data_IF_805050910333
#
_entry.id   IF_805050910333
#
_cell.length_a   1.000
_cell.length_b   1.000
_cell.length_c   1.000
_cell.angle_alpha   90.00
_cell.angle_beta   90.00
_cell.angle_gamma   90.00
#
_symmetry.space_group_name_H-M   'P 1'
#
loop_
_entity.id
_entity.type
_entity.pdbx_description
1 polymer ?
#
# COMPACT_ATOMS: atom_id res chain seq x y z
N UNK A 1 -1.56 -20.87 -15.18
CA UNK A 1 -1.65 -20.00 -15.66
C UNK A 1 -0.27 -20.02 -16.17
N UNK A 2 0.01 -20.28 -17.47
CA UNK A 2 1.57 -20.11 -17.94
C UNK A 2 2.30 -18.52 -17.47
N UNK A 3 3.32 -18.70 -17.43
CA UNK A 3 3.97 -16.93 -17.63
C UNK A 3 3.93 -16.51 -18.95
N UNK A 4 4.12 -17.36 -19.97
CA UNK A 4 4.19 -16.49 -21.42
C UNK A 4 2.47 -15.98 -21.57
N UNK A 5 1.44 -16.28 -21.36
CA UNK A 5 0.48 -16.28 -20.78
C UNK A 5 -0.06 -15.23 -19.61
N UNK A 6 0.93 -15.11 -18.78
CA UNK A 6 0.27 -13.42 -17.64
C UNK A 6 1.09 -13.09 -18.63
N UNK A 7 2.06 -12.70 -19.02
CA UNK A 7 2.92 -11.53 -20.00
C UNK A 7 2.35 -11.02 -20.91
N UNK A 8 1.27 -12.24 -21.93
CA UNK A 8 0.56 -11.26 -23.11
C UNK A 8 -0.87 -10.64 -21.98
N UNK A 9 -0.99 -11.17 -21.17
CA UNK A 9 -2.34 -10.50 -20.51
C UNK A 9 -1.32 -9.26 -20.13
N UNK A 10 -0.54 -8.79 -19.42
CA UNK A 10 -0.09 -7.64 -18.75
C UNK A 10 0.48 -6.69 -20.21
N UNK A 11 0.45 -7.28 -20.68
CA UNK A 11 0.84 -5.95 -22.07
C UNK A 11 0.02 -5.90 -22.83
N UNK A 12 -1.13 -6.48 -23.23
CA UNK A 12 -2.70 -5.98 -23.45
C UNK A 12 -3.43 -5.64 -22.68
N UNK A 13 -3.79 -5.97 -21.77
CA UNK A 13 -5.11 -6.16 -21.09
C UNK A 13 -4.79 -5.49 -19.54
N UNK A 14 -3.67 -5.17 -18.87
CA UNK A 14 -3.07 -4.92 -17.69
C UNK A 14 -3.61 -3.67 -17.13
N UNK A 15 -4.41 -3.46 -16.35
CA UNK A 15 -5.13 -2.54 -15.70
C UNK A 15 -4.22 -1.74 -14.72
N UNK A 16 -4.81 -0.58 -14.48
CA UNK A 16 -3.64 0.54 -13.66
C UNK A 16 -3.62 0.26 -12.18
N UNK A 17 -4.65 -0.40 -11.79
CA UNK A 17 -4.78 -0.76 -10.05
C UNK A 17 -3.70 -2.12 -10.10
N UNK A 18 -3.45 -2.99 -11.13
CA UNK A 18 -2.77 -4.15 -10.96
C UNK A 18 -1.55 -3.67 -11.21
N UNK A 19 -0.93 -2.33 -11.68
CA UNK A 19 0.71 -2.17 -11.37
C UNK A 19 0.56 -1.79 -10.59
N UNK A 20 -0.20 -0.39 -9.57
CA UNK A 20 0.05 -0.44 -8.06
C UNK A 20 0.54 -1.73 -7.00
N UNK A 21 -0.53 -3.10 -7.36
CA UNK A 21 -0.61 -4.03 -6.60
C UNK A 21 0.61 -4.57 -6.92
N UNK A 22 1.38 -5.13 -8.14
CA UNK A 22 2.51 -5.46 -8.82
C UNK A 22 4.22 -4.94 -8.53
N UNK A 23 3.76 -3.70 -7.73
CA UNK A 23 4.73 -2.70 -7.11
C UNK A 23 5.36 -3.68 -5.39
N UNK A 24 4.06 -4.51 -4.96
CA UNK A 24 4.81 -5.03 -4.05
C UNK A 24 5.25 -6.57 -4.15
N UNK A 25 4.67 -6.92 -5.59
CA UNK A 25 4.88 -8.40 -5.94
C UNK A 25 6.72 -8.68 -5.78
N UNK A 26 6.42 -10.16 -5.28
CA UNK A 26 7.91 -10.71 -5.15
C UNK A 26 8.08 -12.04 -5.03
N UNK A 27 8.79 -12.94 -6.03
CA UNK A 27 8.57 -14.65 -5.59
C UNK A 27 8.81 -14.96 -4.08
N UNK A 28 8.61 -15.72 -3.43
CA UNK A 28 8.43 -16.09 -1.96
C UNK A 28 8.67 -17.13 -2.13
N UNK A 29 9.04 -18.35 -2.82
CA UNK A 29 8.73 -20.09 -3.01
C UNK A 29 8.37 -20.82 -3.82
N UNK A 30 8.90 -21.65 -4.20
CA UNK A 30 8.90 -22.41 -5.49
C UNK A 30 9.98 -22.22 -6.49
N UNK A 31 10.08 -21.91 -7.83
CA UNK A 31 11.11 -21.92 -8.39
C UNK A 31 11.20 -20.25 -8.23
N UNK A 32 12.38 -19.73 -7.69
CA UNK A 32 12.76 -18.18 -7.48
C UNK A 32 12.96 -17.66 -8.50
N UNK A 33 13.76 -18.45 -9.77
CA UNK A 33 14.52 -18.02 -10.48
C UNK A 33 13.59 -17.39 -11.93
N UNK A 34 12.71 -18.22 -12.23
CA UNK A 34 11.41 -18.48 -13.12
C UNK A 34 10.74 -17.26 -12.48
N UNK A 35 10.39 -17.26 -11.35
CA UNK A 35 9.27 -15.93 -10.49
C UNK A 35 10.31 -14.74 -10.57
N UNK A 36 11.90 -14.39 -10.31
CA UNK A 36 12.60 -13.29 -10.64
C UNK A 36 12.84 -13.06 -11.93
N UNK A 37 12.45 -13.98 -13.20
CA UNK A 37 12.38 -13.50 -14.55
C UNK A 37 11.26 -12.97 -15.06
N UNK A 38 9.97 -13.25 -14.79
CA UNK A 38 8.63 -13.07 -14.65
C UNK A 38 8.70 -12.06 -13.97
N UNK A 39 9.07 -11.52 -13.20
CA UNK A 39 9.00 -9.61 -12.27
C UNK A 39 9.69 -8.76 -13.51
N UNK A 40 10.96 -9.57 -13.42
CA UNK A 40 11.44 -8.73 -14.86
C UNK A 40 10.51 -8.44 -15.77
N UNK A 41 10.30 -9.46 -15.98
CA UNK A 41 9.47 -8.98 -17.65
C UNK A 41 8.13 -8.19 -17.49
N UNK A 42 7.57 -8.35 -16.24
CA UNK A 42 6.43 -7.03 -15.92
C UNK A 42 7.17 -5.34 -16.03
N UNK A 43 8.38 -4.91 -15.63
CA UNK A 43 9.13 -3.89 -15.30
C UNK A 43 8.64 -2.74 -16.50
N UNK A 44 7.94 -3.31 -17.75
CA UNK A 44 7.31 -2.52 -18.62
C UNK A 44 6.19 -1.52 -18.35
N UNK A 45 5.20 -2.70 -17.50
CA UNK A 45 4.28 -2.69 -17.47
C UNK A 45 3.80 -2.44 -16.46
N UNK A 46 4.38 -2.28 -15.74
CA UNK A 46 4.45 -1.83 -13.80
C UNK A 46 5.33 0.01 -13.80
N UNK A 47 6.71 -0.22 -14.58
CA UNK A 47 7.64 1.09 -14.37
C UNK A 47 7.36 2.21 -15.79
N UNK A 48 5.87 2.57 -16.26
CA UNK A 48 6.02 3.41 -17.22
C UNK A 48 7.32 4.74 -17.31
N UNK A 49 7.68 4.97 -18.23
CA UNK A 49 8.61 5.94 -18.14
C UNK A 49 7.72 7.63 -18.67
N UNK A 50 6.79 7.18 -18.73
CA UNK A 50 5.64 8.59 -19.03
C UNK A 50 4.27 8.21 -18.63
N UNK A 51 3.44 8.72 -17.55
CA UNK A 51 2.41 8.73 -17.07
C UNK A 51 1.47 9.47 -18.17
N UNK A 52 0.21 9.26 -19.08
CA UNK A 52 -0.28 10.25 -19.91
C UNK A 52 -1.17 10.24 -18.39
N UNK A 53 -2.39 11.13 -19.33
CA UNK A 53 -3.31 12.00 -17.81
C UNK A 53 -4.03 11.21 -17.73
N UNK A 54 -4.55 10.23 -18.31
CA UNK A 54 -5.35 8.92 -18.42
C UNK A 54 -4.91 8.04 -17.15
N UNK A 55 -3.50 7.71 -17.04
CA UNK A 55 -3.24 7.38 -15.72
C UNK A 55 -3.18 7.64 -14.83
N UNK A 56 -2.98 8.82 -14.50
CA UNK A 56 -2.90 10.40 -13.55
C UNK A 56 -4.60 9.72 -13.24
N UNK A 57 -5.50 9.90 -13.85
CA UNK A 57 -6.99 10.51 -13.49
C UNK A 57 -7.56 8.56 -12.93
N UNK A 58 -6.96 7.55 -13.59
CA UNK A 58 -7.00 6.22 -13.08
C UNK A 58 -7.08 5.85 -11.80
N UNK A 59 -5.10 6.28 -11.52
CA UNK A 59 -5.22 6.51 -10.06
C UNK A 59 -6.10 6.94 -9.21
N UNK A 60 -6.33 8.07 -9.77
CA UNK A 60 -7.07 8.81 -8.84
C UNK A 60 -8.37 8.48 -8.27
N UNK A 61 -9.15 8.11 -9.48
CA UNK A 61 -10.34 7.66 -9.22
C UNK A 61 -10.73 5.91 -8.45
N UNK A 62 -9.12 5.33 -8.68
CA UNK A 62 -9.30 4.44 -7.54
C UNK A 62 -9.45 5.10 -6.08
N UNK A 63 -8.82 5.47 -5.93
CA UNK A 63 -8.22 6.46 -4.85
C UNK A 63 -9.92 6.91 -4.22
N UNK A 64 -10.88 7.38 -4.99
CA UNK A 64 -12.10 8.24 -5.32
C UNK A 64 -13.23 6.70 -4.95
N UNK A 65 -12.89 5.66 -5.37
CA UNK A 65 -14.13 4.07 -5.13
C UNK A 65 -13.55 3.84 -3.59
N UNK A 66 -12.14 3.91 -3.43
CA UNK A 66 -12.16 3.56 -1.89
C UNK A 66 -12.49 4.62 -1.38
N UNK A 67 -11.99 5.61 -1.52
CA UNK A 67 -12.54 7.01 0.34
C UNK A 67 -14.35 6.30 -0.49
N UNK A 68 -15.07 6.21 -1.22
CA UNK A 68 -16.42 5.84 -1.24
C UNK A 68 -17.04 4.68 -0.14
N UNK A 69 -16.39 3.95 -0.84
CA UNK A 69 -16.59 2.84 -0.19
C UNK A 69 -16.19 2.90 1.36
N UNK A 70 -15.48 3.70 1.85
CA UNK A 70 -14.87 3.91 3.44
C UNK A 70 -16.34 4.96 4.06
N UNK A 71 -16.86 5.57 3.52
CA UNK A 71 -18.08 6.50 4.39
C UNK A 71 -17.59 7.68 4.43
N UNK A 72 -18.28 8.62 4.90
CA UNK A 72 -17.67 10.19 4.58
C UNK A 72 -17.80 10.32 6.81
N UNK A 73 -17.60 9.37 7.70
CA UNK A 73 -17.75 9.33 8.86
C UNK A 73 -15.74 9.75 9.50
N UNK A 74 -16.01 10.73 10.43
CA UNK A 74 -14.88 11.35 10.88
C UNK A 74 -14.12 9.83 11.65
N UNK A 75 -12.35 9.84 11.18
CA UNK A 75 -11.96 8.61 12.46
C UNK A 75 -12.16 8.73 13.25
N UNK A 76 -13.03 7.75 14.00
CA UNK A 76 -13.32 7.56 15.62
C UNK A 76 -12.02 6.22 16.11
N UNK A 77 -11.84 6.89 17.49
CA UNK A 77 -10.83 5.78 18.44
C UNK A 77 -11.86 4.20 18.16
N UNK A 78 -12.52 4.07 18.16
CA UNK A 78 -14.10 3.13 18.23
C UNK A 78 -14.47 2.57 17.51
N UNK A 79 -14.34 1.52 16.58
CA UNK A 79 -14.86 1.01 15.91
C UNK A 79 -14.67 0.98 14.26
N UNK A 80 -13.59 1.26 14.22
CA UNK A 80 -12.87 2.21 13.28
C UNK A 80 -11.56 1.00 12.46
N UNK A 81 -11.63 0.73 10.95
CA UNK A 81 -11.27 0.04 10.43
C UNK A 81 -9.72 1.05 10.34
N UNK A 82 -8.79 0.49 10.72
CA UNK A 82 -7.65 0.95 11.51
C UNK A 82 -6.13 0.74 9.58
N UNK A 83 -7.01 -0.30 8.71
CA UNK A 83 -6.95 -0.51 7.36
C UNK A 83 -6.98 0.02 6.62
N UNK A 84 -8.34 -0.03 6.32
CA UNK A 84 -8.99 0.34 5.14
C UNK A 84 -10.18 1.56 5.75
N UNK A 85 -10.20 2.25 6.98
CA UNK A 85 -10.65 3.13 7.33
C UNK A 85 -9.95 4.57 6.72
N UNK A 86 -10.19 5.66 6.82
CA UNK A 86 -9.80 7.29 6.66
C UNK A 86 -8.84 7.59 7.82
N UNK A 87 -7.57 7.65 7.10
CA UNK A 87 -6.50 7.72 7.73
C UNK A 87 -5.89 6.49 7.88
N UNK A 88 -6.11 5.58 7.93
CA UNK A 88 -5.62 4.21 7.76
C UNK A 88 -4.80 3.85 6.92
N UNK A 89 -3.75 2.05 7.12
CA UNK A 89 -2.73 1.80 6.27
C UNK A 89 -2.80 1.64 5.13
N UNK A 90 -4.02 1.82 4.60
CA UNK A 90 -4.16 1.83 3.03
C UNK A 90 -3.90 2.70 2.49
N UNK A 91 -3.99 3.75 3.34
CA UNK A 91 -4.00 5.11 2.43
C UNK A 91 -2.66 5.59 2.79
N UNK A 92 -1.73 5.13 3.83
CA UNK A 92 -0.28 5.47 3.37
C UNK A 92 0.45 4.57 2.73
N UNK A 93 -0.03 3.10 2.38
CA UNK A 93 0.72 2.60 1.26
C UNK A 93 0.10 2.80 -0.23
N UNK A 94 -0.67 3.95 -0.26
CA UNK A 94 -1.15 4.32 -1.20
C UNK A 94 -0.89 5.31 -2.09
N UNK A 95 -0.39 6.15 -1.03
CA UNK A 95 0.54 7.26 -1.28
C UNK A 95 1.71 7.48 -1.59
N UNK A 96 2.21 6.04 -1.32
CA UNK A 96 3.45 5.72 -1.34
C UNK A 96 4.01 5.33 -2.81
N UNK A 97 2.98 4.01 -2.78
CA UNK A 97 2.67 3.74 -4.59
C UNK A 97 2.20 4.46 -6.02
N UNK A 98 1.48 5.63 -5.16
CA UNK A 98 1.22 6.62 -6.09
C UNK A 98 2.33 7.18 -7.02
N UNK A 99 3.44 7.71 -5.78
CA UNK A 99 4.36 8.66 -5.77
C UNK A 99 5.60 7.58 -6.81
N UNK A 100 5.72 5.92 -5.93
CA UNK A 100 6.38 5.35 -7.20
C UNK A 100 6.09 5.27 -8.62
N UNK A 101 4.75 4.75 -8.99
CA UNK A 101 4.08 4.89 -10.04
C UNK A 101 4.61 6.51 -11.21
N UNK A 102 4.59 7.50 -10.12
CA UNK A 102 4.96 8.65 -11.32
C UNK A 102 6.28 8.76 -11.46
N UNK A 103 7.07 8.15 -10.72
CA UNK A 103 9.10 8.71 -10.73
C UNK A 103 9.73 7.30 -11.11
N UNK A 104 8.91 6.26 -10.34
CA UNK A 104 9.66 4.82 -10.54
C UNK A 104 10.05 4.57 -12.24
N UNK A 105 9.05 4.93 -13.05
CA UNK A 105 9.49 4.54 -14.32
C UNK A 105 10.98 5.66 -15.02
N UNK A 106 11.40 6.42 -14.64
CA UNK A 106 12.33 7.37 -14.75
C UNK A 106 13.63 7.09 -13.56
N UNK A 107 13.32 6.59 -12.47
CA UNK A 107 14.57 6.17 -11.54
C UNK A 107 14.11 5.49 -10.94
N UNK A 108 14.87 3.75 -11.52
CA UNK A 108 14.82 2.77 -10.43
C UNK A 108 14.71 2.56 -9.55
N UNK A 109 15.77 3.54 -8.38
CA UNK A 109 16.17 3.70 -6.96
C UNK A 109 15.03 4.03 -6.39
N UNK A 110 13.67 4.37 -6.72
CA UNK A 110 12.42 4.65 -5.89
C UNK A 110 11.53 3.47 -6.11
N UNK A 111 12.04 1.87 -6.67
CA UNK A 111 11.41 0.87 -6.71
C UNK A 111 11.50 -0.50 -5.76
N UNK A 112 11.29 0.07 -4.62
CA UNK A 112 11.38 -0.65 -3.15
C UNK A 112 9.80 -1.36 -3.19
N UNK A 113 9.77 -2.35 -2.62
CA UNK A 113 8.57 -2.66 -2.47
C UNK A 113 7.84 -2.52 -1.47
N UNK A 114 9.13 -2.25 -0.31
CA UNK A 114 8.30 -1.71 1.19
C UNK A 114 7.93 -0.42 0.94
N UNK A 115 7.14 -0.16 1.77
CA UNK A 115 6.38 1.28 2.15
C UNK A 115 7.30 2.26 2.50
N UNK A 116 7.66 1.85 3.69
CA UNK A 116 8.56 3.19 4.66
C UNK A 116 10.19 2.86 4.18
N UNK A 117 10.80 1.91 3.08
CA UNK A 117 11.36 1.92 2.61
C UNK A 117 11.71 3.14 0.86
N UNK A 118 10.19 2.59 0.85
CA UNK A 118 9.59 3.38 -0.22
C UNK A 118 9.34 5.15 -0.12
N UNK A 119 8.78 5.34 0.82
CA UNK A 119 9.13 6.84 1.21
C UNK A 119 10.35 7.51 1.74
N UNK A 120 11.53 6.93 2.71
CA UNK A 120 12.97 7.47 2.17
C UNK A 120 13.41 7.66 1.24
N UNK A 121 13.44 6.37 0.01
CA UNK A 121 13.81 6.85 -1.42
C UNK A 121 13.31 8.13 -1.99
N UNK A 122 11.81 8.08 -1.84
CA UNK A 122 11.19 9.42 -2.23
C UNK A 122 11.66 10.84 -1.35
N UNK A 123 11.75 10.42 -0.51
CA UNK A 123 12.48 11.78 0.32
C UNK A 123 14.06 12.07 -0.50
N UNK A 124 15.07 11.05 -0.43
CA UNK A 124 16.17 11.07 -0.98
C UNK A 124 16.26 11.48 -2.51
N UNK A 125 15.31 11.22 -3.10
CA UNK A 125 15.06 11.86 -4.78
C UNK A 125 14.09 13.54 -4.91
N UNK A 126 13.85 14.12 -3.26
CA UNK A 126 13.22 14.91 -3.65
C UNK A 126 11.75 15.17 -4.02
N UNK A 127 11.31 14.42 -4.11
CA UNK A 127 9.92 14.33 -4.30
C UNK A 127 8.89 14.23 -3.34
N UNK A 128 9.34 13.51 -1.80
CA UNK A 128 8.49 14.15 -0.40
C UNK A 128 9.18 14.90 0.29
N UNK A 129 8.58 15.75 0.84
CA UNK A 129 8.99 16.02 2.06
C UNK A 129 10.14 15.65 3.40
N UNK A 130 10.49 15.53 4.20
CA UNK A 130 11.44 14.79 5.07
C UNK A 130 10.10 14.82 6.41
N UNK A 131 9.62 15.84 6.52
CA UNK A 131 8.50 16.17 7.60
C UNK A 131 7.34 15.15 7.52
N UNK A 132 6.88 15.35 5.98
CA UNK A 132 5.57 14.39 5.62
C UNK A 132 6.24 12.56 6.03
N UNK A 133 7.27 12.72 5.41
CA UNK A 133 7.50 11.14 5.26
C UNK A 133 8.07 10.38 6.91
N UNK A 134 8.22 11.49 7.57
CA UNK A 134 8.18 11.06 9.37
C UNK A 134 7.24 10.39 10.16
N UNK A 135 5.76 11.92 9.42
CA UNK A 135 5.01 11.76 10.14
C UNK A 135 3.94 10.16 9.35
N UNK A 136 4.31 10.09 7.98
CA UNK A 136 3.48 8.96 7.99
C UNK A 136 4.03 7.65 7.98
N UNK A 137 5.50 7.94 8.23
CA UNK A 137 6.15 6.66 9.20
C UNK A 137 5.72 6.22 10.48
N UNK A 138 5.67 7.43 11.04
CA UNK A 138 4.90 7.36 12.59
C UNK A 138 3.54 6.68 12.67
N UNK A 139 3.08 7.27 12.09
CA UNK A 139 1.40 6.85 11.55
C UNK A 139 1.62 5.20 11.39
N UNK A 140 2.01 4.73 10.43
CA UNK A 140 2.39 3.61 9.49
C UNK A 140 2.82 2.54 10.54
N UNK A 141 3.70 2.70 11.39
CA UNK A 141 4.13 1.94 11.94
C UNK A 141 3.08 2.20 13.89
N UNK A 142 2.72 2.97 13.99
CA UNK A 142 1.47 2.64 15.10
C UNK A 142 0.25 1.78 14.47
N UNK A 143 -0.21 2.34 13.35
CA UNK A 143 -1.37 1.32 12.49
C UNK A 143 -1.58 0.02 12.31
N UNK A 144 0.22 -0.25 12.26
CA UNK A 144 0.39 -1.57 11.80
C UNK A 144 0.70 -2.32 12.98
N UNK A 145 0.90 -1.78 14.22
CA UNK A 145 1.04 -1.99 15.77
C UNK A 145 -0.81 -2.52 16.60
N UNK A 146 -1.07 -1.65 15.91
CA UNK A 146 -2.24 -1.70 16.74
C UNK A 146 -3.43 -3.08 15.62
N UNK A 147 -3.25 -3.05 14.42
CA UNK A 147 -3.66 -3.96 13.53
C UNK A 147 -3.11 -5.26 14.23
N UNK A 148 -1.78 -5.46 14.68
CA UNK A 148 -1.28 -7.00 14.56
C UNK A 148 -1.69 -7.20 16.07
N UNK A 149 -1.90 -6.39 17.04
CA UNK A 149 -2.75 -6.51 18.05
C UNK A 149 -4.02 -6.85 18.17
N UNK A 150 -4.88 -6.22 17.37
CA UNK A 150 -6.55 -6.68 17.34
C UNK A 150 -6.48 -8.30 16.48
N UNK A 151 -5.65 -8.27 15.56
CA UNK A 151 -5.08 -10.01 15.05
C UNK A 151 -5.07 -11.14 15.93
N UNK A 152 -4.06 -10.35 16.98
CA UNK A 152 -3.57 -11.55 18.22
C UNK A 152 -4.50 -11.58 19.38
N UNK A 153 -5.85 -10.87 19.48
CA UNK A 153 -7.15 -10.99 20.13
C UNK A 153 -8.12 -11.78 19.60
N UNK A 154 -8.16 -13.11 20.30
CA UNK A 154 -9.18 -14.03 19.46
C UNK A 154 -8.45 -15.02 18.08
N UNK A 155 -7.42 -14.33 17.78
CA UNK A 155 -6.65 -14.88 16.94
C UNK A 155 -7.88 -14.78 15.36
N UNK A 156 -8.37 -13.63 15.05
CA UNK A 156 -9.25 -13.30 13.97
C UNK A 156 -8.10 -12.33 13.21
N UNK A 157 -8.61 -12.50 12.01
CA UNK A 157 -8.20 -11.46 10.83
C UNK A 157 -9.33 -10.39 10.98
N UNK A 158 -9.32 -9.05 11.72
CA UNK A 158 -10.04 -8.14 12.19
C UNK A 158 -9.01 -7.29 11.86
N UNK A 159 -9.83 -5.88 11.48
CA UNK A 159 -8.87 -4.75 11.28
C UNK A 159 -10.16 -3.57 11.99
N UNK A 160 -11.03 -3.94 12.85
CA UNK A 160 -11.80 -2.88 13.32
C UNK A 160 -11.26 -3.10 15.13
N UNK A 161 -11.25 -1.78 15.18
CA UNK A 161 -10.62 -1.36 16.46
C UNK A 161 -12.16 -1.80 17.55
N UNK A 162 -11.59 -2.15 19.16
CA UNK A 162 -13.21 -2.06 19.59
C UNK A 162 -14.02 -1.23 19.98
N UNK A 163 -15.21 -1.07 20.76
CA UNK A 163 -16.12 0.10 20.73
C UNK A 163 -15.87 -0.02 22.23
N UNK A 164 -16.64 1.16 22.47
CA UNK A 164 -16.22 1.81 23.52
C UNK A 164 -15.92 1.35 24.82
N UNK A 165 -17.18 0.51 25.17
CA UNK A 165 -16.78 -0.12 26.65
C UNK A 165 -15.47 -1.35 26.67
N UNK A 166 -15.16 -2.05 25.24
CA UNK A 166 -14.04 -3.01 25.26
C UNK A 166 -12.56 -1.99 25.11
N UNK A 167 -12.37 -0.98 24.38
CA UNK A 167 -11.72 -0.04 24.38
C UNK A 167 -10.59 -0.08 25.53
N UNK A 168 -10.87 0.48 27.04
CA UNK A 168 -10.01 0.56 27.96
C UNK A 168 -9.22 -0.88 27.82
N UNK A 169 -9.83 -1.99 27.77
CA UNK A 169 -8.80 -3.10 28.20
C UNK A 169 -8.06 -3.51 26.85
N UNK A 170 -8.41 -3.44 25.63
CA UNK A 170 -7.47 -3.42 23.89
C UNK A 170 -6.45 -2.40 24.76
N UNK A 171 -6.76 -1.11 24.90
CA UNK A 171 -5.72 0.32 25.28
C UNK A 171 -4.64 -0.38 25.96
N UNK A 172 -4.91 -1.09 27.05
CA UNK A 172 -3.69 -1.50 27.43
C UNK A 172 -2.90 -2.59 27.13
N UNK A 173 -3.77 -3.70 26.49
CA UNK A 173 -3.42 -4.80 25.91
C UNK A 173 -2.23 -4.27 24.86
N UNK A 174 -2.77 -3.17 24.23
CA UNK A 174 -1.88 -2.54 23.12
C UNK A 174 -0.64 -1.61 23.81
N UNK A 175 -0.79 -1.65 25.03
CA UNK A 175 0.33 -0.53 25.91
C UNK A 175 0.23 0.89 25.65
N UNK A 176 -0.61 1.02 25.83
CA UNK A 176 -1.48 2.14 26.17
C UNK A 176 -1.84 2.37 27.51
N UNK A 177 -1.65 3.27 28.11
CA UNK A 177 -1.97 3.87 29.26
C UNK A 177 -3.16 4.77 29.32
#
# INVERSE_FOLDING_TARGET
LSVDAAEVYYESAGQNWERAAMIKARPIAGDLESGSAFMKGLRPFVWRRSLDFNAIQDIQSIKRQIDRKQGREPPSAFGHNVKLGRGGIREIEFYAQTQQLIWGGRDASLRDCGTLPALAALVRAGHVAANVQADLETAYRKLRTIEHRLQMVDDRQTHMTPEADEAYGFARFAGYE
#
